data_IF_781153621676
#
_entry.id   IF_781153621676
#
_cell.length_a   1.000
_cell.length_b   1.000
_cell.length_c   1.000
_cell.angle_alpha   90.00
_cell.angle_beta   90.00
_cell.angle_gamma   90.00
#
_symmetry.space_group_name_H-M   'P 1'
#
loop_
_entity.id
_entity.type
_entity.pdbx_description
1 polymer ?
#
# COMPACT_ATOMS: atom_id res chain seq x y z
N UNK A 1 -16.06 12.65 -3.79
CA UNK A 1 -16.48 11.60 -4.97
C UNK A 1 -15.35 10.86 -5.37
N UNK A 2 -14.27 11.63 -6.01
CA UNK A 2 -13.10 10.11 -6.45
C UNK A 2 -12.78 9.71 -5.47
N UNK A 3 -12.63 9.84 -4.37
CA UNK A 3 -12.08 9.24 -2.86
C UNK A 3 -12.63 7.36 -2.67
N UNK A 4 -14.51 8.32 -2.56
CA UNK A 4 -15.63 7.12 -3.12
C UNK A 4 -15.24 5.98 -3.51
N UNK A 5 -15.12 6.76 -4.97
CA UNK A 5 -15.28 5.69 -6.19
C UNK A 5 -14.32 4.80 -5.85
N UNK A 6 -12.91 5.02 -5.54
CA UNK A 6 -11.37 4.78 -5.32
C UNK A 6 -12.05 3.62 -4.57
N UNK A 7 -12.76 4.05 -3.26
CA UNK A 7 -13.09 2.75 -2.52
C UNK A 7 -13.81 1.92 -2.74
N UNK A 8 -14.86 2.17 -3.35
CA UNK A 8 -15.91 1.16 -4.03
C UNK A 8 -14.99 0.42 -4.89
N UNK A 9 -14.62 0.61 -5.80
CA UNK A 9 -13.40 -0.03 -6.59
C UNK A 9 -12.29 -1.07 -6.00
N UNK A 10 -11.95 -0.62 -4.46
CA UNK A 10 -11.04 -1.44 -3.66
C UNK A 10 -12.22 -2.86 -3.09
N UNK A 11 -13.48 -2.33 -2.44
CA UNK A 11 -14.20 -3.35 -2.36
C UNK A 11 -14.55 -4.39 -3.13
N UNK A 12 -15.10 -4.11 -4.58
CA UNK A 12 -15.24 -4.53 -5.45
C UNK A 12 -13.44 -5.78 -6.08
N UNK A 13 -12.74 -5.46 -5.80
CA UNK A 13 -11.25 -5.94 -5.89
C UNK A 13 -11.32 -6.98 -4.83
N UNK A 14 -11.78 -6.78 -3.33
CA UNK A 14 -11.47 -7.73 -2.31
C UNK A 14 -12.23 -8.57 -2.56
N UNK A 15 -14.13 -8.26 -2.62
CA UNK A 15 -14.53 -9.18 -2.65
C UNK A 15 -15.70 -9.52 -3.72
N UNK A 16 -15.47 -9.15 -5.27
CA UNK A 16 -15.97 -9.94 -6.03
C UNK A 16 -15.09 -9.98 -7.41
N UNK A 17 -13.56 -10.18 -7.24
CA UNK A 17 -11.87 -10.32 -7.94
C UNK A 17 -13.00 -11.15 -9.00
N UNK A 18 -13.35 -12.38 -8.94
CA UNK A 18 -13.86 -13.21 -9.87
C UNK A 18 -14.85 -12.50 -10.85
N UNK A 19 -15.57 -11.42 -10.78
CA UNK A 19 -16.46 -10.72 -11.85
C UNK A 19 -15.86 -9.47 -12.54
N UNK A 20 -14.46 -9.39 -12.14
CA UNK A 20 -13.52 -8.36 -13.12
C UNK A 20 -12.24 -9.04 -13.35
N UNK A 21 -11.73 -8.49 -14.41
CA UNK A 21 -10.35 -8.43 -14.88
C UNK A 21 -9.74 -7.93 -13.58
N UNK A 22 -9.21 -9.43 -12.69
CA UNK A 22 -8.43 -8.79 -11.52
C UNK A 22 -7.27 -7.90 -12.11
N UNK A 23 -6.23 -8.75 -13.06
CA UNK A 23 -4.92 -8.23 -13.57
C UNK A 23 -4.87 -6.78 -14.63
N UNK A 24 -6.20 -6.02 -14.42
CA UNK A 24 -6.04 -4.95 -14.84
C UNK A 24 -6.64 -4.40 -13.99
N UNK A 25 -7.78 -4.31 -13.29
CA UNK A 25 -8.55 -3.22 -12.48
C UNK A 25 -7.78 -3.37 -11.33
N UNK A 26 -7.04 -4.12 -10.51
CA UNK A 26 -5.86 -4.39 -9.09
C UNK A 26 -5.29 -3.00 -9.31
N UNK A 27 -3.96 -3.37 -10.50
CA UNK A 27 -3.31 -2.37 -10.86
C UNK A 27 -3.82 -1.02 -11.29
N UNK A 28 -4.60 -0.90 -11.81
CA UNK A 28 -5.24 0.41 -11.90
C UNK A 28 -5.72 1.09 -10.74
N UNK A 29 -6.79 0.17 -9.28
CA UNK A 29 -6.87 0.92 -7.98
C UNK A 29 -5.64 1.30 -7.19
N UNK A 30 -4.25 0.66 -7.57
CA UNK A 30 -3.37 0.33 -6.65
C UNK A 30 -2.95 2.17 -6.88
N UNK A 31 -2.84 1.94 -8.38
CA UNK A 31 -1.98 3.48 -8.71
C UNK A 31 -2.86 4.76 -8.34
N UNK A 32 -4.45 4.51 -7.99
CA UNK A 32 -4.87 5.39 -7.22
C UNK A 32 -5.08 6.09 -5.74
N UNK A 33 -3.93 5.07 -5.15
CA UNK A 33 -3.94 5.07 -3.67
C UNK A 33 -2.29 6.17 -3.46
N UNK A 34 -2.34 6.76 -2.20
CA UNK A 34 -3.09 7.07 -1.13
C UNK A 34 -4.26 7.65 -1.36
N UNK A 35 -5.21 7.69 -1.14
CA UNK A 35 -6.40 8.68 -1.19
C UNK A 35 -6.54 9.57 0.04
N UNK A 36 -6.39 10.50 -0.27
CA UNK A 36 -6.34 11.64 0.87
C UNK A 36 -7.49 12.98 1.66
N UNK A 37 -8.27 12.97 0.50
CA UNK A 37 -9.41 13.70 0.83
C UNK A 37 -10.73 13.59 1.67
N UNK A 38 -10.99 12.28 1.44
CA UNK A 38 -12.14 11.69 2.63
C UNK A 38 -11.54 11.06 3.38
N UNK A 39 -10.99 11.24 4.55
CA UNK A 39 -10.54 10.47 5.52
C UNK A 39 -11.27 9.71 6.38
N UNK A 40 -12.74 9.83 6.26
CA UNK A 40 -12.89 8.21 6.55
C UNK A 40 -12.84 6.97 5.24
N UNK A 41 -13.01 7.35 4.35
CA UNK A 41 -12.57 6.45 3.28
C UNK A 41 -11.59 6.17 3.14
N UNK A 42 -10.17 6.98 3.52
CA UNK A 42 -8.87 6.85 3.63
C UNK A 42 -8.59 5.79 4.18
N UNK A 43 -9.02 5.83 5.69
CA UNK A 43 -9.28 4.53 6.64
C UNK A 43 -9.51 3.27 5.95
N UNK A 44 -10.34 3.49 5.62
CA UNK A 44 -11.10 1.76 5.00
C UNK A 44 -10.07 1.61 4.26
N UNK A 45 -10.14 2.10 2.90
CA UNK A 45 -9.38 1.43 2.28
C UNK A 45 -7.96 1.30 1.95
N UNK A 46 -7.03 2.27 3.09
CA UNK A 46 -5.80 1.59 3.51
C UNK A 46 -5.89 0.45 4.34
N UNK A 47 -6.32 0.25 5.21
CA UNK A 47 -7.10 -1.13 6.07
C UNK A 47 -7.30 -1.86 4.62
N UNK A 48 -8.27 -1.68 4.09
CA UNK A 48 -8.37 -3.03 2.63
C UNK A 48 -7.17 -3.25 2.23
N UNK A 49 -6.46 -2.36 1.56
CA UNK A 49 -4.95 -2.12 0.87
C UNK A 49 -4.05 -2.80 1.58
N UNK A 50 -3.70 -2.61 2.89
CA UNK A 50 -3.05 -3.60 3.98
C UNK A 50 -3.24 -4.99 4.18
N UNK A 51 -4.67 -5.17 4.26
CA UNK A 51 -5.42 -6.56 4.29
C UNK A 51 -4.85 -7.63 3.13
N UNK A 52 -4.88 -6.94 1.47
CA UNK A 52 -4.53 -7.40 0.16
C UNK A 52 -2.66 -7.67 0.11
N UNK A 53 -2.27 -6.64 1.01
CA UNK A 53 -0.77 -6.86 0.94
C UNK A 53 -0.45 -8.23 1.94
N UNK A 54 -0.75 -8.30 2.98
CA UNK A 54 -0.88 -8.87 4.01
C UNK A 54 -1.04 -10.83 3.49
N UNK A 55 -1.97 -10.63 2.61
CA UNK A 55 -2.88 -11.92 2.07
C UNK A 55 -1.11 -12.55 0.72
N UNK A 56 -0.69 -11.35 0.13
CA UNK A 56 0.39 -11.73 -0.99
C UNK A 56 -0.69 -11.54 -2.03
N UNK A 57 -1.62 -10.88 -2.01
CA UNK A 57 -2.88 -10.92 -3.59
C UNK A 57 -1.60 -10.59 -4.68
N UNK A 58 -2.00 -12.22 -5.66
CA UNK A 58 -0.80 -11.98 -6.74
C UNK A 58 -1.05 -10.04 -7.62
N UNK A 59 -2.55 -10.21 -8.16
CA UNK A 59 -2.64 -8.86 -8.89
C UNK A 59 -1.89 -7.73 -8.15
N UNK A 60 -1.92 -7.87 -7.18
CA UNK A 60 -1.16 -6.31 -6.22
C UNK A 60 -0.07 -6.29 -6.55
N UNK A 61 0.76 -7.61 -5.82
CA UNK A 61 1.99 -7.56 -6.01
C UNK A 61 2.63 -7.30 -7.64
N UNK A 62 2.08 -8.00 -8.29
CA UNK A 62 2.04 -8.10 -9.71
C UNK A 62 3.16 -8.92 -10.00
N UNK A 63 3.61 -9.75 -11.42
CA UNK A 63 4.25 -10.60 -11.75
C UNK A 63 5.76 -10.01 -11.16
N UNK A 64 6.70 -10.40 -10.54
CA UNK A 64 8.03 -10.48 -10.02
C UNK A 64 8.30 -9.03 -9.16
N UNK A 65 6.77 -9.03 -8.36
CA UNK A 65 6.80 -7.93 -7.16
C UNK A 65 6.91 -6.41 -8.31
N UNK A 66 6.60 -6.46 -9.30
CA UNK A 66 6.79 -5.03 -9.59
C UNK A 66 5.81 -4.33 -9.19
N UNK A 67 5.13 -3.79 -8.48
CA UNK A 67 4.58 -3.10 -8.05
C UNK A 67 5.10 -2.75 -6.46
N UNK A 68 5.89 -3.30 -6.09
CA UNK A 68 6.42 -3.21 -4.98
C UNK A 68 7.12 -1.98 -4.04
N UNK A 69 7.66 -0.82 -5.52
CA UNK A 69 7.85 0.57 -5.09
C UNK A 69 6.76 1.04 -5.10
N UNK A 70 5.67 1.02 -5.44
CA UNK A 70 4.15 1.73 -5.72
C UNK A 70 3.33 1.42 -3.70
N UNK A 71 3.62 0.00 -3.72
CA UNK A 71 3.29 -0.61 -2.04
C UNK A 71 3.89 0.56 -1.32
N UNK A 72 5.43 0.39 -1.19
CA UNK A 72 6.50 0.70 -0.17
C UNK A 72 5.87 2.63 -0.17
N UNK A 73 5.64 3.24 -1.16
CA UNK A 73 5.48 4.52 -1.47
C UNK A 73 4.12 5.06 -0.77
N UNK A 74 3.13 4.03 -1.22
CA UNK A 74 1.91 3.93 -0.38
C UNK A 74 1.96 3.51 0.85
N UNK A 75 2.91 3.06 1.76
CA UNK A 75 2.97 3.09 2.80
C UNK A 75 3.88 3.62 3.79
N UNK A 76 4.56 4.55 3.12
CA UNK A 76 4.90 5.38 3.51
C UNK A 76 4.65 6.74 3.62
N UNK A 77 4.01 6.79 2.48
CA UNK A 77 2.93 8.19 2.45
C UNK A 77 2.05 8.30 3.84
N UNK A 78 1.35 6.76 3.71
CA UNK A 78 0.38 7.08 4.79
C UNK A 78 1.17 7.07 6.29
N UNK A 79 1.95 6.70 5.94
CA UNK A 79 2.80 6.57 7.91
C UNK A 79 3.27 8.14 7.77
N UNK A 80 3.60 8.65 6.79
CA UNK A 80 4.09 10.22 7.04
C UNK A 80 2.93 10.99 7.48
N UNK A 81 1.85 10.55 7.10
CA UNK A 81 0.42 11.34 7.27
C UNK A 81 -0.06 11.57 9.14
N UNK A 82 0.39 10.42 9.69
CA UNK A 82 0.01 10.08 10.94
C UNK A 82 -1.30 9.23 10.99
N UNK A 83 -2.12 10.21 11.83
CA UNK A 83 -3.68 9.36 12.41
C UNK A 83 -4.41 10.00 11.29
N UNK A 84 -4.63 10.42 10.09
CA UNK A 84 -5.36 10.96 8.93
C UNK A 84 -5.98 10.07 8.33
N UNK A 85 -4.76 9.31 7.60
CA UNK A 85 -4.99 8.54 6.60
C UNK A 85 -5.11 7.15 6.87
N UNK A 86 -5.02 6.48 8.26
CA UNK A 86 -4.68 5.20 8.59
C UNK A 86 -5.53 5.25 10.30
N UNK A 87 -5.68 4.01 11.18
CA UNK A 87 -6.31 3.97 12.35
C UNK A 87 -4.78 3.22 12.64
N UNK A 88 -4.61 3.61 13.86
CA UNK A 88 -3.11 3.13 14.43
C UNK A 88 -2.67 1.20 14.81
N UNK A 89 -3.91 1.07 14.47
CA UNK A 89 -3.57 -0.85 14.05
C UNK A 89 -3.45 -0.97 12.86
N UNK A 90 -3.62 -0.14 11.80
CA UNK A 90 -3.51 -0.11 10.21
C UNK A 90 -2.22 0.24 9.87
N UNK A 91 -1.91 1.25 10.89
CA UNK A 91 -0.32 1.71 11.01
C UNK A 91 0.66 0.87 11.11
N UNK A 92 0.24 0.38 12.44
CA UNK A 92 1.27 -0.81 13.31
C UNK A 92 1.21 -1.81 11.93
N UNK A 93 0.37 -2.45 11.50
CA UNK A 93 0.33 -3.42 10.17
C UNK A 93 1.05 -3.30 8.95
N UNK A 94 1.04 -2.00 8.68
CA UNK A 94 1.91 -1.49 7.80
C UNK A 94 3.46 -1.14 7.93
N UNK A 95 3.35 -1.17 9.13
CA UNK A 95 5.05 -1.23 9.44
C UNK A 95 5.76 -2.42 9.85
N UNK A 96 4.62 -3.30 10.25
CA UNK A 96 5.08 -5.00 10.67
C UNK A 96 5.56 -5.44 8.99
N UNK A 97 4.70 -5.26 8.01
CA UNK A 97 4.90 -5.54 6.54
C UNK A 97 6.24 -5.19 5.98
N UNK A 98 6.23 -3.41 6.26
CA UNK A 98 7.76 -3.07 5.86
C UNK A 98 9.29 -4.18 6.12
N UNK A 99 8.41 -3.96 7.86
CA UNK A 99 9.87 -4.80 8.42
C UNK A 99 10.06 -6.14 7.97
N UNK A 100 8.60 -7.02 7.12
CA UNK A 100 9.50 -7.90 6.91
C UNK A 100 9.88 -8.49 5.70
N UNK A 101 9.29 -7.45 4.66
CA UNK A 101 9.59 -6.97 3.59
C UNK A 101 11.12 -6.79 3.57
N UNK A 102 11.55 -6.06 4.43
CA UNK A 102 13.25 -5.66 4.45
C UNK A 102 13.96 -6.82 4.51
N UNK A 103 13.43 -7.96 5.97
CA UNK A 103 14.10 -9.40 5.99
C UNK A 103 13.65 -10.18 4.94
N UNK A 104 12.63 -9.72 4.06
CA UNK A 104 12.73 -11.39 3.30
C UNK A 104 12.92 -11.30 1.79
N UNK A 105 13.33 -9.99 1.26
CA UNK A 105 13.91 -9.34 0.24
C UNK A 105 15.22 -9.31 -0.22
N UNK A 106 15.68 -9.62 -1.20
CA UNK A 106 16.88 -8.96 -1.35
C UNK A 106 18.17 -8.16 -1.16
N UNK A 107 19.11 -7.66 -0.75
CA UNK A 107 19.24 -6.64 -0.18
C UNK A 107 19.00 -5.15 -2.21
N UNK A 108 19.57 -5.81 -3.13
CA UNK A 108 19.37 -5.18 -4.60
C UNK A 108 17.71 -4.60 -4.85
N UNK A 109 16.85 -5.73 -4.37
CA UNK A 109 15.61 -5.47 -5.04
C UNK A 109 15.21 -3.93 -4.09
N UNK A 110 15.33 -4.36 -2.35
CA UNK A 110 15.09 -3.21 -1.56
C UNK A 110 15.78 -1.90 -2.12
N UNK A 111 17.29 -2.09 -2.16
CA UNK A 111 17.50 -0.79 -2.80
C UNK A 111 17.16 -0.06 -3.48
N UNK A 112 16.72 -1.08 -4.86
CA UNK A 112 16.05 -0.24 -5.84
C UNK A 112 14.64 -0.04 -5.80
N UNK A 113 13.64 -0.50 -5.01
CA UNK A 113 12.57 -0.46 -4.33
C UNK A 113 12.92 1.32 -3.20
N UNK A 114 13.98 1.35 -2.32
CA UNK A 114 13.65 2.55 -2.03
C UNK A 114 14.24 3.59 -2.54
N UNK A 115 15.15 3.83 -3.06
CA UNK A 115 15.40 4.48 -4.39
C UNK A 115 14.52 5.09 -5.19
N UNK A 116 13.48 4.52 -5.91
CA UNK A 116 12.04 5.38 -6.14
C UNK A 116 11.67 6.15 -5.15
N UNK A 117 11.27 6.10 -3.90
CA UNK A 117 10.74 7.11 -3.08
C UNK A 117 11.12 8.34 -3.16
N UNK A 118 10.12 9.03 -2.70
CA UNK A 118 10.40 10.26 -2.64
C UNK A 118 11.19 10.69 -1.53
N UNK A 119 12.07 11.89 -1.06
CA UNK A 119 12.96 11.77 -0.04
C UNK A 119 11.89 11.87 0.95
N UNK A 120 10.91 12.55 1.27
CA UNK A 120 10.10 12.78 2.34
C UNK A 120 9.67 10.69 3.12
N UNK A 121 9.10 10.04 1.97
CA UNK A 121 8.86 9.20 2.17
C UNK A 121 10.39 8.06 2.52
N UNK A 122 11.21 8.30 2.12
CA UNK A 122 12.56 7.57 2.50
C UNK A 122 12.80 7.93 4.03
N UNK A 123 12.82 8.73 4.37
CA UNK A 123 13.18 9.37 5.62
C UNK A 123 11.69 8.67 6.52
N UNK A 124 11.08 8.51 6.62
CA UNK A 124 9.85 8.36 7.21
C UNK A 124 10.20 6.74 7.21
N UNK A 125 10.70 5.79 6.40
CA UNK A 125 10.71 4.69 6.04
C UNK A 125 12.03 4.18 6.81
N UNK A 126 13.24 4.94 6.59
CA UNK A 126 14.10 5.02 7.71
C UNK A 126 13.73 5.00 9.16
N UNK A 127 12.87 6.33 9.31
CA UNK A 127 12.72 6.14 10.96
C UNK A 127 12.20 4.80 11.86
N UNK A 128 10.75 4.24 10.86
CA UNK A 128 9.91 3.50 10.95
C UNK A 128 10.75 2.10 11.22
N UNK A 129 11.73 1.56 9.97
CA UNK A 129 12.30 0.50 10.24
C UNK A 129 13.59 0.50 11.31
N UNK A 130 14.09 1.84 11.67
CA UNK A 130 14.85 1.50 12.63
C UNK A 130 14.63 1.45 14.12
N UNK A 131 13.44 2.23 14.34
CA UNK A 131 12.38 1.80 16.07
C UNK A 131 11.97 0.41 15.86
#
# INVERSE_FOLDING_TARGET
AYDNAVSALGKICQFHRDSIDAAQVVPAWLNCLPIKGDLIEAKVVHEQFCSMVERSDRELLGPNNQYLPKIVAVFAEVLCAGKDLATEQTASRMINLLRQLQQTLPPSVLASTWSQLQPQQQLALQSVLSS
#
